data_IF_867849042172
#
_entry.id   IF_867849042172
#
_cell.length_a   1.000
_cell.length_b   1.000
_cell.length_c   1.000
_cell.angle_alpha   90.00
_cell.angle_beta   90.00
_cell.angle_gamma   90.00
#
_symmetry.space_group_name_H-M   'P 1'
#
loop_
_entity.id
_entity.type
_entity.pdbx_description
1 polymer ?
#
# COMPACT_ATOMS: atom_id res chain seq x y z
N UNK A 1 24.19 -16.54 -0.83
CA UNK A 1 23.96 -17.50 -0.08
C UNK A 1 22.63 -17.63 0.00
N UNK A 2 21.82 -17.02 0.63
CA UNK A 2 20.50 -16.72 0.58
C UNK A 2 19.54 -17.05 -0.70
N UNK A 3 20.00 -16.23 -1.80
CA UNK A 3 19.78 -16.31 -3.19
C UNK A 3 20.01 -17.84 -3.55
N UNK A 4 21.26 -18.39 -3.78
CA UNK A 4 21.71 -19.54 -4.51
C UNK A 4 21.25 -20.90 -3.59
N UNK A 5 20.93 -20.78 -2.10
CA UNK A 5 20.23 -21.79 -1.09
C UNK A 5 18.87 -21.61 -1.58
N UNK A 6 17.93 -20.75 -2.14
CA UNK A 6 16.60 -20.44 -1.96
C UNK A 6 15.92 -21.11 -3.79
N UNK A 7 16.74 -20.63 -4.37
CA UNK A 7 17.00 -21.39 -6.22
C UNK A 7 18.66 -21.90 -5.93
N UNK A 8 18.22 -23.01 -6.83
CA UNK A 8 19.42 -23.65 -6.84
C UNK A 8 19.92 -22.93 -8.51
N UNK A 9 21.52 -22.52 -8.59
CA UNK A 9 21.85 -22.24 -9.59
C UNK A 9 21.91 -22.48 -10.87
N UNK A 10 21.69 -24.62 -10.64
CA UNK A 10 21.39 -25.47 -11.76
C UNK A 10 19.79 -25.92 -12.49
N UNK A 11 19.18 -24.61 -11.48
CA UNK A 11 17.85 -25.24 -11.88
C UNK A 11 16.96 -25.03 -12.90
N UNK A 12 16.55 -25.80 -13.72
CA UNK A 12 16.42 -25.42 -15.37
C UNK A 12 14.85 -24.10 -15.43
N UNK A 13 15.64 -23.38 -16.18
CA UNK A 13 14.02 -21.82 -16.30
C UNK A 13 14.13 -21.18 -15.12
N UNK A 14 14.87 -21.24 -13.99
CA UNK A 14 14.56 -20.65 -12.49
C UNK A 14 15.21 -20.07 -12.37
N UNK A 15 16.09 -18.08 -12.08
CA UNK A 15 16.72 -17.65 -11.20
C UNK A 15 16.04 -17.10 -10.38
N UNK A 16 16.53 -16.36 -9.59
CA UNK A 16 17.02 -15.55 -8.52
C UNK A 16 17.74 -14.27 -8.31
N UNK A 17 17.39 -13.07 -7.84
CA UNK A 17 18.20 -11.74 -7.75
C UNK A 17 17.64 -11.60 -6.53
N UNK A 18 18.99 -10.99 -5.78
CA UNK A 18 18.46 -9.87 -5.04
C UNK A 18 19.96 -8.77 -4.52
N UNK A 19 19.32 -7.25 -4.82
CA UNK A 19 19.83 -6.23 -4.55
C UNK A 19 20.34 -5.53 -2.89
N UNK A 20 20.85 -5.31 -2.64
CA UNK A 20 20.71 -4.78 -1.40
C UNK A 20 21.36 -3.13 -1.47
N UNK A 21 20.48 -2.22 -1.21
CA UNK A 21 20.45 -0.90 -1.02
C UNK A 21 20.42 0.09 0.17
N UNK A 22 21.14 0.58 0.22
CA UNK A 22 21.02 1.65 1.69
C UNK A 22 20.37 2.70 1.26
N UNK A 23 19.17 3.02 2.40
CA UNK A 23 18.48 4.37 2.69
C UNK A 23 19.20 5.32 2.47
N UNK A 24 19.06 6.70 2.33
CA UNK A 24 19.87 7.92 2.45
C UNK A 24 19.14 8.72 1.67
N UNK A 25 19.29 10.14 2.43
CA UNK A 25 19.27 11.63 1.79
C UNK A 25 19.96 11.91 0.64
N UNK A 26 21.51 11.33 0.41
CA UNK A 26 22.27 11.99 -0.53
C UNK A 26 23.24 11.56 -1.16
N UNK A 27 23.26 10.06 -0.99
CA UNK A 27 23.42 8.89 -1.51
C UNK A 27 22.85 7.60 -1.71
N UNK A 28 22.79 6.60 -2.60
CA UNK A 28 22.34 5.59 -2.30
C UNK A 28 23.18 3.90 -2.49
N UNK A 29 24.32 3.81 -2.00
CA UNK A 29 24.93 2.83 -2.04
C UNK A 29 24.25 1.34 -2.71
N UNK A 30 24.98 1.03 -3.34
CA UNK A 30 24.69 -0.47 -3.40
C UNK A 30 25.63 -1.34 -2.71
N UNK A 31 24.99 -2.12 -1.52
CA UNK A 31 25.82 -2.91 -0.55
C UNK A 31 25.96 -4.40 -0.72
N UNK A 32 24.80 -4.73 -1.97
CA UNK A 32 25.19 -6.23 -1.88
C UNK A 32 24.28 -6.12 -3.27
N UNK A 33 24.93 -7.13 -4.58
CA UNK A 33 23.79 -7.55 -5.64
C UNK A 33 24.23 -8.98 -5.65
N UNK A 34 23.29 -9.96 -6.21
CA UNK A 34 23.52 -11.52 -5.77
C UNK A 34 22.45 -11.64 -7.44
N UNK A 35 22.84 -12.82 -8.22
CA UNK A 35 22.22 -13.74 -8.97
C UNK A 35 22.47 -15.17 -8.45
N UNK A 36 20.87 -16.08 -8.72
CA UNK A 36 21.35 -17.46 -8.49
C UNK A 36 22.16 -18.38 -9.92
N UNK A 37 22.04 -16.99 -10.81
CA UNK A 37 22.78 -17.70 -11.97
C UNK A 37 24.48 -17.17 -11.97
N UNK A 38 25.47 -18.02 -12.72
CA UNK A 38 26.85 -17.68 -12.34
C UNK A 38 27.03 -17.39 -13.82
N UNK A 39 27.81 -16.04 -13.94
CA UNK A 39 28.71 -15.34 -15.11
C UNK A 39 29.01 -16.30 -15.71
N UNK A 40 28.21 -16.22 -17.31
CA UNK A 40 29.76 -17.47 -17.82
C UNK A 40 28.27 -17.45 -19.32
N UNK A 41 28.97 -18.70 -20.73
CA UNK A 41 28.44 -18.69 -21.65
C UNK A 41 27.69 -20.27 -21.38
N UNK A 42 28.36 -21.03 -20.61
CA UNK A 42 27.90 -22.66 -20.49
C UNK A 42 26.09 -22.42 -19.91
N UNK A 43 25.26 -22.60 -20.63
CA UNK A 43 24.20 -23.05 -20.54
C UNK A 43 23.56 -24.26 -19.65
N UNK A 44 24.36 -25.30 -19.96
CA UNK A 44 24.24 -26.71 -19.30
C UNK A 44 25.07 -26.65 -17.51
N UNK A 45 25.55 -25.28 -17.71
CA UNK A 45 26.24 -25.03 -16.13
C UNK A 45 25.53 -24.14 -15.38
N UNK A 46 24.13 -23.54 -16.09
CA UNK A 46 23.07 -22.57 -15.42
C UNK A 46 24.21 -21.00 -15.67
N UNK A 47 24.90 -21.16 -16.40
CA UNK A 47 25.69 -19.89 -16.58
C UNK A 47 24.81 -18.86 -17.51
N UNK A 48 25.12 -17.34 -17.56
CA UNK A 48 24.41 -16.18 -17.84
C UNK A 48 25.17 -14.89 -18.76
N UNK A 49 25.15 -14.39 -19.58
CA UNK A 49 25.90 -13.31 -19.68
C UNK A 49 24.98 -11.66 -18.78
N UNK A 50 23.37 -12.75 -18.82
CA UNK A 50 22.87 -11.10 -18.50
C UNK A 50 22.85 -10.36 -17.74
N UNK A 51 22.94 -9.11 -17.09
CA UNK A 51 23.31 -8.57 -15.97
C UNK A 51 21.91 -8.71 -14.84
N UNK A 52 21.15 -9.32 -14.80
CA UNK A 52 20.49 -10.24 -14.14
C UNK A 52 19.43 -9.41 -12.90
N UNK A 53 21.01 -9.04 -11.87
CA UNK A 53 20.21 -7.85 -11.27
C UNK A 53 20.08 -6.61 -11.44
N UNK A 54 20.42 -6.09 -12.68
CA UNK A 54 20.23 -4.58 -12.45
C UNK A 54 19.66 -4.42 -14.22
N UNK A 55 18.65 -5.55 -14.98
CA UNK A 55 18.29 -5.52 -15.95
C UNK A 55 16.69 -5.53 -16.25
N UNK A 56 15.99 -5.03 -16.80
CA UNK A 56 14.75 -5.43 -17.06
C UNK A 56 14.74 -7.13 -17.42
N UNK A 57 14.27 -7.94 -16.20
CA UNK A 57 13.87 -9.05 -16.49
C UNK A 57 12.62 -9.85 -15.77
N UNK A 58 12.05 -11.23 -16.27
CA UNK A 58 11.08 -11.80 -15.79
C UNK A 58 9.64 -11.44 -16.57
N UNK A 59 8.66 -11.63 -15.62
CA UNK A 59 7.01 -11.11 -16.29
C UNK A 59 6.26 -10.28 -14.92
N UNK A 60 6.70 -9.97 -14.82
CA UNK A 60 6.30 -9.27 -13.43
C UNK A 60 6.98 -9.55 -11.69
N UNK A 61 7.00 -8.34 -10.81
CA UNK A 61 6.78 -8.22 -9.79
C UNK A 61 5.44 -8.55 -9.34
N UNK A 62 4.21 -8.64 -9.55
CA UNK A 62 3.08 -8.65 -9.46
C UNK A 62 2.39 -7.75 -7.97
N UNK A 63 1.72 -8.18 -7.06
CA UNK A 63 1.17 -7.28 -5.90
C UNK A 63 2.23 -6.75 -5.96
N UNK A 64 3.46 -6.83 -5.67
CA UNK A 64 4.53 -5.93 -5.30
C UNK A 64 3.82 -4.67 -6.39
N UNK A 65 3.41 -4.28 -7.14
CA UNK A 65 2.93 -3.09 -8.16
C UNK A 65 2.22 -2.05 -7.27
N UNK A 66 1.08 -2.75 -6.04
CA UNK A 66 0.26 -2.08 -5.30
C UNK A 66 0.22 -1.38 -4.57
N UNK A 67 1.60 -1.19 -4.06
CA UNK A 67 2.53 0.22 -3.12
C UNK A 67 2.53 1.65 -4.37
N UNK A 68 2.28 1.82 -5.71
CA UNK A 68 2.31 2.39 -6.31
C UNK A 68 0.87 3.27 -6.71
N UNK A 69 0.14 1.83 -6.33
CA UNK A 69 -1.56 2.35 -6.57
C UNK A 69 -1.66 2.84 -5.13
N UNK A 70 -1.57 2.39 -4.30
CA UNK A 70 -1.53 2.83 -2.89
C UNK A 70 -0.63 3.97 -3.03
N UNK A 71 0.40 4.58 -3.15
CA UNK A 71 1.12 5.68 -2.98
C UNK A 71 0.38 6.79 -4.07
N UNK A 72 -0.07 6.83 -4.75
CA UNK A 72 -0.80 7.60 -5.57
C UNK A 72 -1.94 8.02 -5.18
N UNK A 73 -2.54 7.39 -4.75
CA UNK A 73 -4.08 7.35 -3.69
C UNK A 73 -3.98 8.02 -2.57
N UNK A 74 -2.55 8.11 -1.96
CA UNK A 74 -2.50 8.84 -0.88
C UNK A 74 -1.74 10.18 -1.11
N UNK A 75 -1.02 10.55 -2.22
CA UNK A 75 -0.67 11.55 -2.99
C UNK A 75 -1.77 12.13 -3.28
N UNK A 76 -3.00 11.87 -3.32
CA UNK A 76 -3.80 12.22 -3.59
C UNK A 76 -5.32 12.93 -3.21
N UNK A 77 -4.48 12.48 -1.56
CA UNK A 77 -5.73 12.42 -0.30
C UNK A 77 -6.20 11.57 0.26
N UNK A 78 -5.79 10.19 -0.08
CA UNK A 78 -6.48 9.21 0.29
C UNK A 78 -5.79 8.85 1.90
N UNK A 79 -6.47 8.48 2.71
CA UNK A 79 -5.88 8.11 4.68
C UNK A 79 -5.99 6.63 4.49
N UNK A 80 -4.94 5.96 5.07
CA UNK A 80 -4.77 4.68 5.71
C UNK A 80 -5.93 4.18 6.50
N UNK A 81 -7.02 4.95 7.23
CA UNK A 81 -7.67 4.54 7.19
C UNK A 81 -9.16 4.57 6.53
N UNK A 82 -8.84 4.96 5.49
CA UNK A 82 -10.00 5.09 4.30
C UNK A 82 -10.76 3.51 4.02
N UNK A 83 -11.91 3.26 4.54
CA UNK A 83 -12.51 1.90 4.60
C UNK A 83 -12.67 1.99 2.76
N UNK A 84 -12.12 0.70 1.71
CA UNK A 84 -12.49 0.48 0.66
C UNK A 84 -13.29 -1.07 0.53
N UNK A 85 -13.81 -1.13 -0.53
CA UNK A 85 -14.71 -2.55 -0.85
C UNK A 85 -13.65 -3.29 -1.06
N UNK A 86 -13.92 -4.75 -0.97
CA UNK A 86 -13.16 -5.91 -1.41
C UNK A 86 -14.46 -6.82 -2.12
N UNK A 87 -14.97 -6.60 -2.79
CA UNK A 87 -15.72 -7.71 -3.41
C UNK A 87 -14.88 -9.00 -3.73
N UNK A 88 -15.57 -10.00 -4.19
CA UNK A 88 -14.81 -11.52 -4.25
C UNK A 88 -14.37 -11.30 -5.83
N UNK A 89 -15.35 -10.59 -6.61
CA UNK A 89 -15.05 -10.06 -8.61
C UNK A 89 -15.16 -8.98 -8.52
N UNK A 90 -14.55 -8.20 -9.78
CA UNK A 90 -15.10 -6.97 -9.70
C UNK A 90 -15.00 -6.89 -11.24
N UNK A 91 -15.29 -6.45 -12.17
CA UNK A 91 -15.50 -6.14 -13.73
C UNK A 91 -15.62 -4.94 -14.20
N UNK A 92 -13.97 -4.51 -13.84
CA UNK A 92 -13.80 -3.23 -14.29
C UNK A 92 -13.89 -2.60 -16.12
N UNK A 93 -14.78 -1.41 -16.29
CA UNK A 93 -14.95 -1.40 -17.96
C UNK A 93 -13.59 -0.10 -18.30
N UNK A 94 -13.32 0.10 -19.64
CA UNK A 94 -12.31 0.91 -19.87
C UNK A 94 -10.92 1.18 -19.45
N UNK A 95 -10.69 -0.26 -18.76
CA UNK A 95 -9.39 -0.36 -17.77
C UNK A 95 -8.50 -1.61 -18.62
N UNK A 96 -8.83 -1.70 -20.11
CA UNK A 96 -8.20 -3.05 -21.25
C UNK A 96 -9.53 -4.14 -20.76
N UNK A 97 -9.04 -5.54 -20.92
CA UNK A 97 -9.81 -6.47 -21.39
C UNK A 97 -9.68 -7.54 -20.94
N UNK A 98 -10.33 -8.48 -20.98
CA UNK A 98 -9.76 -10.09 -19.47
C UNK A 98 -9.89 -10.18 -18.82
N UNK A 99 -8.61 -11.04 -18.58
CA UNK A 99 -8.41 -11.38 -17.06
C UNK A 99 -8.89 -12.61 -16.43
N UNK A 100 -9.96 -12.86 -15.44
CA UNK A 100 -10.62 -13.78 -14.91
C UNK A 100 -11.65 -14.30 -16.00
N UNK A 101 -11.93 -16.00 -16.01
CA UNK A 101 -12.71 -16.74 -16.53
C UNK A 101 -14.37 -15.87 -16.54
N UNK A 102 -14.93 -16.28 -17.69
CA UNK A 102 -16.36 -15.78 -17.97
C UNK A 102 -16.07 -14.31 -17.75
N UNK A 103 -15.06 -13.07 -18.18
CA UNK A 103 -15.42 -11.83 -18.03
C UNK A 103 -16.25 -11.57 -19.56
N UNK A 104 -17.25 -10.56 -19.04
CA UNK A 104 -17.72 -9.79 -20.12
C UNK A 104 -17.58 -9.35 -21.51
N UNK A 105 -17.75 -9.04 -22.40
CA UNK A 105 -16.93 -8.75 -23.64
C UNK A 105 -16.79 -6.99 -23.31
N UNK A 106 -15.44 -6.31 -23.72
CA UNK A 106 -14.90 -5.30 -23.33
C UNK A 106 -14.90 -4.43 -21.64
N UNK A 107 -14.99 -5.76 -21.21
CA UNK A 107 -14.24 -5.63 -19.66
C UNK A 107 -13.16 -6.38 -19.04
N UNK A 108 -12.75 -6.03 -17.83
CA UNK A 108 -11.29 -6.68 -17.42
C UNK A 108 -11.45 -6.90 -15.73
N UNK A 109 -11.92 -8.31 -16.06
CA UNK A 109 -12.39 -9.24 -14.45
C UNK A 109 -11.16 -9.74 -13.96
N UNK A 110 -11.32 -9.18 -12.58
CA UNK A 110 -9.98 -9.99 -11.41
C UNK A 110 -11.01 -10.45 -10.33
N UNK A 111 -10.39 -11.40 -9.74
CA UNK A 111 -10.90 -12.24 -8.90
C UNK A 111 -9.84 -12.57 -7.79
N UNK A 112 -10.25 -12.59 -6.45
CA UNK A 112 -9.85 -12.33 -5.26
C UNK A 112 -9.21 -14.12 -4.79
N UNK A 113 -8.10 -14.33 -4.95
CA UNK A 113 -7.34 -15.65 -4.54
C UNK A 113 -7.69 -16.54 -3.23
N UNK A 114 -8.24 -15.35 -1.99
CA UNK A 114 -8.86 -16.03 -1.05
C UNK A 114 -10.26 -15.00 -0.67
N UNK A 115 -10.48 -15.01 0.32
CA UNK A 115 -12.09 -15.23 1.39
C UNK A 115 -11.67 -13.88 2.05
N UNK A 116 -12.14 -12.76 1.72
CA UNK A 116 -11.30 -11.30 2.46
C UNK A 116 -12.93 -11.08 3.13
N UNK A 117 -12.43 -10.05 4.29
CA UNK A 117 -13.66 -9.50 4.67
C UNK A 117 -14.44 -8.36 3.81
N UNK A 118 -15.63 -8.08 3.86
CA UNK A 118 -16.30 -7.30 2.52
C UNK A 118 -15.72 -5.83 2.22
N UNK A 119 -15.20 -5.05 3.41
CA UNK A 119 -14.67 -4.24 3.29
C UNK A 119 -13.52 -4.13 4.45
N UNK A 120 -12.34 -3.30 3.78
CA UNK A 120 -11.13 -2.87 4.62
C UNK A 120 -10.45 -1.93 4.29
N UNK A 121 -9.84 -1.65 5.24
CA UNK A 121 -8.89 -0.06 5.16
C UNK A 121 -7.62 -0.04 4.49
N UNK A 122 -7.27 1.20 3.59
CA UNK A 122 -5.91 1.11 3.16
C UNK A 122 -4.70 0.51 3.67
N UNK A 123 -5.12 0.60 4.62
CA UNK A 123 -3.56 -0.15 5.50
C UNK A 123 -3.45 -1.65 5.47
N UNK A 124 -4.86 -1.94 5.51
CA UNK A 124 -5.76 -4.00 5.56
C UNK A 124 -5.26 -3.92 4.41
N UNK A 125 -5.60 -3.28 3.08
CA UNK A 125 -5.94 -3.71 2.24
C UNK A 125 -4.03 -4.05 1.12
N UNK A 126 -3.46 -2.90 1.99
CA UNK A 126 -2.09 -3.39 1.77
C UNK A 126 -1.30 -4.40 2.22
N UNK A 127 -1.47 -4.90 3.93
CA UNK A 127 -1.23 -6.10 4.26
C UNK A 127 -1.84 -7.47 3.73
N UNK A 128 -3.14 -7.19 3.05
CA UNK A 128 -3.72 -8.64 2.64
C UNK A 128 -3.97 -8.74 1.30
N UNK A 129 -4.06 -7.61 0.43
CA UNK A 129 -3.27 -7.65 -1.06
C UNK A 129 -4.22 -8.17 -2.02
N UNK A 130 -5.62 -7.56 -1.71
CA UNK A 130 -7.35 -8.16 -2.36
C UNK A 130 -6.66 -7.25 -3.65
N UNK A 131 -6.87 -8.29 -4.96
CA UNK A 131 -6.79 -7.59 -6.00
C UNK A 131 -7.98 -6.98 -6.64
N UNK A 132 -9.07 -7.60 -6.31
CA UNK A 132 -10.18 -6.07 -6.85
C UNK A 132 -10.31 -4.85 -6.24
N UNK A 133 -9.72 -4.72 -4.95
CA UNK A 133 -9.23 -3.73 -4.13
C UNK A 133 -8.80 -2.45 -5.02
N UNK A 134 -7.84 -2.89 -5.16
CA UNK A 134 -6.55 -2.32 -5.88
C UNK A 134 -6.92 -1.84 -7.92
N UNK A 135 -7.84 -2.64 -8.20
CA UNK A 135 -8.58 -2.56 -9.41
C UNK A 135 -9.65 -1.22 -9.08
N UNK A 136 -10.13 -1.26 -7.99
CA UNK A 136 -11.42 -0.23 -7.93
C UNK A 136 -10.36 0.80 -7.73
N UNK A 137 -9.32 0.73 -7.20
CA UNK A 137 -8.35 1.56 -6.52
C UNK A 137 -7.81 2.79 -7.88
N UNK A 138 -6.72 1.82 -8.69
CA UNK A 138 -6.41 2.46 -10.23
C UNK A 138 -7.73 2.86 -10.99
N UNK A 139 -8.40 2.27 -10.79
CA UNK A 139 -9.58 2.73 -11.65
C UNK A 139 -9.86 4.05 -10.95
N UNK A 140 -10.36 4.74 -9.74
CA UNK A 140 -10.14 6.18 -9.36
C UNK A 140 -9.10 6.91 -9.53
N UNK A 141 -7.67 6.47 -8.95
CA UNK A 141 -6.47 7.27 -8.88
C UNK A 141 -6.14 7.30 -10.47
N UNK A 142 -6.28 6.71 -11.71
CA UNK A 142 -6.22 6.94 -12.36
C UNK A 142 -4.43 6.12 -13.04
N UNK A 143 -4.50 4.95 -14.25
CA UNK A 143 -3.56 4.39 -14.87
C UNK A 143 -2.27 5.56 -14.87
N UNK A 144 -2.31 6.43 -15.52
CA UNK A 144 -1.38 7.27 -15.95
C UNK A 144 -0.58 7.77 -14.57
N UNK A 145 -1.27 8.10 -13.55
CA UNK A 145 -0.95 9.09 -12.32
C UNK A 145 -0.13 7.40 -11.53
N UNK A 146 -0.40 6.06 -11.19
CA UNK A 146 0.36 4.89 -10.68
C UNK A 146 1.37 4.81 -11.36
N UNK A 147 1.63 4.66 -12.79
CA UNK A 147 2.79 4.57 -13.89
C UNK A 147 4.11 5.65 -13.62
N UNK A 148 3.09 7.00 -13.40
CA UNK A 148 3.96 8.15 -12.89
C UNK A 148 4.73 7.82 -11.62
N UNK A 149 3.66 7.51 -11.27
CA UNK A 149 4.24 7.18 -9.02
C UNK A 149 5.27 5.93 -9.20
N UNK A 150 5.45 5.20 -10.20
CA UNK A 150 5.92 3.89 -10.33
C UNK A 150 7.56 4.53 -10.63
N UNK A 151 7.53 5.52 -11.67
CA UNK A 151 8.77 5.74 -12.17
C UNK A 151 9.39 6.89 -11.48
N UNK A 152 8.38 7.75 -11.03
CA UNK A 152 8.98 8.55 -9.97
C UNK A 152 9.85 7.73 -8.33
N UNK A 153 9.51 6.87 -8.08
CA UNK A 153 9.58 6.25 -7.01
C UNK A 153 11.07 5.22 -7.10
N UNK A 154 11.08 4.67 -8.67
CA UNK A 154 12.02 4.12 -9.02
C UNK A 154 12.54 3.45 -10.29
N UNK A 155 11.85 2.91 -10.83
CA UNK A 155 11.26 2.31 -11.89
C UNK A 155 11.71 2.82 -12.89
N UNK A 156 12.61 3.56 -13.19
CA UNK A 156 13.60 4.77 -14.06
C UNK A 156 13.45 4.02 -15.81
N UNK A 157 13.65 2.71 -15.86
CA UNK A 157 13.95 1.78 -16.74
C UNK A 157 12.21 1.78 -17.23
N UNK A 158 11.49 2.23 -16.93
CA UNK A 158 9.91 2.48 -17.10
C UNK A 158 9.99 3.50 -18.40
N UNK A 159 10.48 4.29 -18.17
CA UNK A 159 10.47 5.88 -18.93
C UNK A 159 11.42 5.70 -20.43
N UNK A 160 12.26 4.73 -20.34
CA UNK A 160 13.45 4.90 -21.29
C UNK A 160 12.60 4.47 -22.78
N UNK A 161 13.09 5.10 -23.50
CA UNK A 161 12.25 4.44 -25.20
C UNK A 161 13.11 3.39 -25.45
N UNK A 162 11.71 2.27 -25.89
CA UNK A 162 12.03 1.06 -26.24
C UNK A 162 12.01 0.00 -25.25
N UNK A 163 11.81 0.30 -24.00
CA UNK A 163 11.87 -0.71 -23.40
C UNK A 163 10.52 -1.75 -23.14
N UNK A 164 9.34 -1.08 -24.30
CA UNK A 164 8.05 -2.55 -24.69
C UNK A 164 8.31 -3.06 -25.79
N UNK A 165 8.44 -2.24 -26.78
CA UNK A 165 8.04 -2.54 -28.45
C UNK A 165 9.42 -1.99 -29.00
N UNK A 166 10.55 -1.58 -28.59
CA UNK A 166 11.72 -1.26 -29.80
C UNK A 166 11.50 0.56 -29.73
N UNK A 167 10.21 1.19 -30.11
CA UNK A 167 9.91 1.91 -30.19
C UNK A 167 8.74 3.50 -28.55
N UNK A 168 7.79 2.09 -27.86
CA UNK A 168 7.57 2.98 -27.04
C UNK A 168 8.47 2.11 -25.88
N UNK A 169 8.27 3.07 -24.83
CA UNK A 169 8.85 2.98 -23.06
C UNK A 169 7.41 1.95 -22.33
N UNK A 170 7.84 1.19 -21.56
CA UNK A 170 7.10 0.80 -20.87
C UNK A 170 5.78 1.67 -20.41
N UNK A 171 6.21 2.90 -20.13
CA UNK A 171 5.45 3.87 -19.78
C UNK A 171 4.21 4.56 -20.54
N UNK A 172 5.00 4.78 -21.38
CA UNK A 172 4.07 5.34 -22.65
C UNK A 172 2.82 4.32 -22.92
N UNK A 173 3.43 2.96 -22.96
CA UNK A 173 2.75 1.86 -23.91
C UNK A 173 1.15 1.75 -22.49
N UNK A 174 1.60 1.76 -21.26
CA UNK A 174 0.47 1.27 -20.30
C UNK A 174 -0.40 2.46 -20.15
N UNK A 175 0.12 3.78 -20.15
CA UNK A 175 -0.60 4.97 -20.00
C UNK A 175 -1.81 5.24 -21.38
N UNK A 176 -0.97 4.72 -22.57
CA UNK A 176 -2.15 5.07 -23.53
C UNK A 176 -3.10 3.84 -23.67
N UNK A 177 -2.90 2.65 -23.25
CA UNK A 177 -3.54 1.44 -23.26
C UNK A 177 -4.41 1.60 -22.42
N UNK A 178 -4.03 2.03 -21.02
CA UNK A 178 -5.36 2.44 -19.62
C UNK A 178 -5.39 1.16 -19.14
N UNK A 179 -4.15 0.32 -19.60
CA UNK A 179 -4.98 -1.13 -18.43
C UNK A 179 -4.39 -1.12 -17.24
N UNK A 180 -5.70 -1.37 -16.38
CA UNK A 180 -5.98 -1.57 -15.04
C UNK A 180 -4.97 -2.43 -14.18
N UNK A 181 -4.96 -3.52 -15.16
CA UNK A 181 -3.79 -4.60 -14.67
C UNK A 181 -2.33 -3.97 -14.13
N UNK A 182 -1.73 -2.93 -14.51
CA UNK A 182 -0.71 -2.12 -14.42
C UNK A 182 -0.61 -2.33 -12.45
N UNK A 183 -1.74 -1.99 -12.07
CA UNK A 183 -1.30 -2.62 -10.29
C UNK A 183 -1.21 -3.95 -9.97
N UNK A 184 -1.07 -4.92 -10.79
CA UNK A 184 -1.17 -5.46 -10.48
C UNK A 184 0.39 -6.59 -10.99
N UNK A 185 1.16 -5.76 -11.21
CA UNK A 185 2.74 -5.86 -11.73
C UNK A 185 2.74 -7.04 -13.18
N UNK A 186 2.13 -6.99 -13.88
CA UNK A 186 2.56 -8.14 -14.97
C UNK A 186 3.82 -7.95 -15.98
N UNK A 187 4.74 -6.45 -15.58
CA UNK A 187 5.47 -5.55 -16.62
C UNK A 187 7.07 -6.40 -16.19
N UNK A 188 8.12 -7.08 -17.13
CA UNK A 188 9.62 -6.86 -16.70
C UNK A 188 9.71 -6.19 -15.60
N UNK A 189 10.60 -6.37 -14.50
CA UNK A 189 11.46 -5.66 -13.74
C UNK A 189 12.86 -5.31 -13.48
N UNK A 190 13.19 -4.14 -13.51
CA UNK A 190 15.04 -4.07 -12.78
C UNK A 190 14.92 -4.40 -11.55
N UNK A 191 15.44 -5.59 -11.10
CA UNK A 191 15.07 -5.87 -9.60
C UNK A 191 16.14 -4.62 -8.82
N UNK A 192 17.08 -3.78 -9.41
CA UNK A 192 18.09 -3.02 -8.49
C UNK A 192 17.24 -1.58 -8.62
N UNK A 193 16.19 -1.70 -9.43
CA UNK A 193 15.82 -0.35 -9.51
C UNK A 193 14.47 -0.69 -8.21
N UNK A 194 13.75 -1.79 -8.23
CA UNK A 194 12.87 -2.20 -7.53
C UNK A 194 13.18 -2.30 -6.16
N UNK A 195 14.70 -2.37 -5.28
CA UNK A 195 15.44 -2.37 -4.22
C UNK A 195 15.22 -1.00 -4.19
N UNK A 196 15.88 0.20 -5.19
CA UNK A 196 15.80 1.28 -4.61
C UNK A 196 14.63 1.99 -4.62
N UNK A 197 13.38 1.36 -4.98
CA UNK A 197 12.08 2.04 -4.91
C UNK A 197 11.81 2.06 -2.96
N UNK A 198 11.87 0.54 -2.21
CA UNK A 198 11.65 0.52 -1.09
C UNK A 198 13.09 1.79 -0.56
N UNK A 199 13.95 2.18 -0.69
CA UNK A 199 15.08 2.68 0.02
C UNK A 199 14.89 4.00 -0.35
N UNK A 200 13.62 4.84 -1.41
CA UNK A 200 13.35 5.92 -1.84
C UNK A 200 12.26 6.04 -0.81
N UNK A 201 11.42 5.25 -0.59
CA UNK A 201 9.93 5.11 0.31
C UNK A 201 11.09 5.62 2.09
N UNK A 202 11.72 4.59 2.36
CA UNK A 202 12.59 4.74 3.31
C UNK A 202 13.12 5.90 3.62
N UNK A 203 13.61 6.58 2.86
CA UNK A 203 14.40 7.92 2.58
C UNK A 203 13.48 9.46 2.60
N UNK A 204 12.05 8.83 3.05
CA UNK A 204 11.05 9.90 2.92
C UNK A 204 10.75 10.44 1.77
N UNK A 205 10.61 9.57 0.28
CA UNK A 205 10.50 10.08 -0.91
C UNK A 205 11.89 10.96 -1.44
N UNK A 206 12.97 10.77 -0.96
CA UNK A 206 13.92 11.36 -1.42
C UNK A 206 14.77 10.04 -2.55
N UNK A 207 14.46 10.07 -3.51
CA UNK A 207 15.01 9.36 -5.09
C UNK A 207 16.84 9.57 -5.51
N UNK A 208 16.97 8.86 -5.05
CA UNK A 208 19.03 8.96 -5.57
C UNK A 208 19.10 7.82 -6.56
N UNK A 209 19.93 7.93 -7.91
CA UNK A 209 20.30 6.99 -8.37
C UNK A 209 21.37 5.92 -7.79
N UNK A 210 21.20 4.61 -7.91
CA UNK A 210 22.02 3.52 -7.18
C UNK A 210 23.71 3.67 -7.46
N UNK A 211 24.69 3.74 -6.62
CA UNK A 211 26.17 4.03 -6.85
C UNK A 211 26.60 2.15 -6.48
N UNK A 212 27.27 2.29 -7.22
CA UNK A 212 28.11 1.12 -7.06
C UNK A 212 29.62 1.97 -6.24
N UNK A 213 29.64 2.45 -6.25
CA UNK A 213 31.27 3.13 -6.91
C UNK A 213 31.46 3.91 -5.05
N UNK A 214 31.99 3.74 -4.23
CA UNK A 214 32.23 3.75 -2.60
C UNK A 214 33.57 5.55 -2.53
N UNK A 215 34.66 4.88 -3.42
CA UNK A 215 35.60 5.71 -3.65
C UNK A 215 36.58 5.18 -4.91
N UNK A 216 36.99 6.23 -5.66
CA UNK A 216 38.12 6.19 -6.31
C UNK A 216 39.09 6.86 -5.99
N UNK A 217 40.89 6.60 -5.73
CA UNK A 217 42.06 6.87 -5.66
C UNK A 217 42.72 6.38 -6.63
N UNK A 218 43.52 7.77 -6.67
CA UNK A 218 44.78 7.50 -7.97
C UNK A 218 46.10 6.77 -7.54
N UNK A 219 47.01 6.22 -8.47
CA UNK A 219 48.26 5.68 -7.94
C UNK A 219 48.89 5.71 -7.07
N UNK A 220 48.91 7.43 -6.52
CA UNK A 220 49.49 7.91 -5.40
C UNK A 220 48.86 7.94 -4.31
N UNK A 221 47.71 7.49 -4.10
CA UNK A 221 46.54 7.23 -3.26
C UNK A 221 45.60 8.70 -2.85
N UNK A 222 45.66 9.46 -3.68
CA UNK A 222 45.10 10.56 -4.26
C UNK A 222 43.20 10.20 -4.50
N UNK A 223 42.21 10.90 -3.63
CA UNK A 223 41.30 10.30 -3.91
C UNK A 223 40.99 11.80 -5.24
N UNK A 224 39.96 10.49 -6.41
CA UNK A 224 39.43 11.30 -7.43
C UNK A 224 38.10 11.23 -7.18
N UNK A 225 37.76 13.21 -7.45
CA UNK A 225 36.83 13.31 -6.83
C UNK A 225 35.48 12.52 -8.41
N UNK A 226 34.20 11.63 -7.62
CA UNK A 226 33.62 11.45 -8.68
C UNK A 226 32.45 12.09 -8.94
N UNK A 227 32.08 12.72 -9.77
CA UNK A 227 30.52 13.61 -9.72
C UNK A 227 29.83 12.73 -9.28
N UNK A 228 28.39 12.53 -8.49
CA UNK A 228 27.28 12.08 -8.65
C UNK A 228 26.05 12.68 -9.15
N UNK A 229 25.11 12.35 -9.52
CA UNK A 229 23.61 12.67 -10.11
C UNK A 229 23.36 13.44 -8.38
N UNK A 230 22.68 14.37 -8.43
CA UNK A 230 21.78 14.95 -7.37
C UNK A 230 20.83 14.12 -7.11
N UNK A 231 20.26 13.94 -5.72
CA UNK A 231 19.22 13.38 -5.34
C UNK A 231 18.08 13.94 -5.41
N UNK A 232 16.73 13.50 -5.63
CA UNK A 232 15.35 14.44 -6.37
C UNK A 232 14.58 14.07 -5.10
N UNK A 233 13.64 14.92 -4.27
CA UNK A 233 12.33 15.03 -4.27
C UNK A 233 11.54 14.79 -5.13
N UNK A 234 11.09 13.41 -5.38
CA UNK A 234 10.25 13.04 -5.88
C UNK A 234 8.34 12.71 -5.79
N UNK A 235 8.94 12.54 -4.14
CA UNK A 235 7.01 12.30 -3.33
C UNK A 235 7.18 13.03 -2.38
N UNK A 236 5.96 13.88 -1.64
CA UNK A 236 6.13 14.47 -0.51
C UNK A 236 6.76 13.45 0.92
N UNK A 237 7.16 13.84 1.96
CA UNK A 237 7.72 13.23 2.76
C UNK A 237 6.62 12.80 3.18
N UNK A 238 5.64 13.15 3.99
CA UNK A 238 4.48 12.37 4.21
C UNK A 238 3.76 10.99 4.04
N UNK A 239 3.60 11.53 2.56
CA UNK A 239 3.66 10.54 1.50
C UNK A 239 4.11 9.01 1.32
N UNK A 240 5.32 9.46 1.44
CA UNK A 240 6.12 8.35 1.52
C UNK A 240 6.46 7.49 3.10
N UNK A 241 6.23 8.51 4.03
CA UNK A 241 6.45 8.12 5.53
C UNK A 241 4.66 6.99 5.46
N UNK A 242 3.45 7.40 5.26
CA UNK A 242 2.62 6.82 5.08
C UNK A 242 2.48 6.01 4.41
N UNK A 243 2.79 5.27 3.17
CA UNK A 243 3.00 4.22 2.71
C UNK A 243 4.04 3.43 3.39
N UNK A 244 5.44 3.51 3.78
CA UNK A 244 6.27 2.83 5.02
C UNK A 244 5.23 1.85 6.01
N UNK A 245 4.21 3.14 6.87
CA UNK A 245 3.44 2.57 7.98
C UNK A 245 2.90 1.80 7.53
N UNK A 246 2.07 2.20 6.41
CA UNK A 246 0.91 1.27 6.02
C UNK A 246 1.15 -0.18 5.45
N UNK A 247 2.56 -0.10 4.93
CA UNK A 247 3.08 -1.57 4.41
C UNK A 247 3.14 -2.29 5.55
N UNK A 248 3.71 -1.71 7.06
CA UNK A 248 4.06 -2.24 8.30
C UNK A 248 3.35 -3.40 8.47
N UNK A 249 2.04 -3.84 8.34
CA UNK A 249 1.31 -4.63 8.68
C UNK A 249 0.91 -6.35 8.20
N UNK A 250 1.75 -5.77 6.60
CA UNK A 250 2.15 -7.45 6.23
C UNK A 250 2.73 -8.37 6.98
N UNK A 251 4.19 -8.00 7.75
CA UNK A 251 4.71 -8.54 8.70
C UNK A 251 4.09 -9.24 9.56
N UNK A 252 3.08 -8.35 10.07
CA UNK A 252 2.38 -8.98 11.53
C UNK A 252 1.25 -9.81 11.51
N UNK A 253 -0.11 -9.19 10.09
CA UNK A 253 -1.16 -10.29 10.09
C UNK A 253 -1.37 -10.22 8.83
N UNK A 254 -0.47 -9.88 7.85
CA UNK A 254 -0.71 -10.02 6.43
C UNK A 254 -0.03 -11.11 5.99
N UNK A 255 0.53 -10.92 4.34
CA UNK A 255 0.94 -11.87 3.36
C UNK A 255 2.07 -12.35 3.78
N UNK A 256 3.16 -11.73 4.44
CA UNK A 256 4.35 -11.55 4.81
C UNK A 256 4.53 -12.71 5.96
N UNK A 257 3.14 -12.14 7.21
CA UNK A 257 3.78 -12.67 8.43
C UNK A 257 4.02 -14.27 8.58
N UNK A 258 3.37 -15.21 7.72
CA UNK A 258 3.92 -16.40 7.98
C UNK A 258 5.71 -16.35 7.71
N UNK A 259 6.29 -15.96 6.27
CA UNK A 259 7.77 -16.02 6.61
C UNK A 259 8.61 -15.36 7.60
N UNK A 260 8.02 -14.33 7.96
CA UNK A 260 8.49 -13.41 8.83
C UNK A 260 8.65 -14.14 10.45
N UNK A 261 7.22 -14.85 10.82
CA UNK A 261 7.58 -15.52 11.76
C UNK A 261 8.63 -16.77 12.20
N UNK A 262 8.12 -17.54 10.98
CA UNK A 262 9.32 -18.66 10.36
C UNK A 262 10.72 -18.42 10.20
N UNK A 263 10.76 -17.38 9.78
CA UNK A 263 12.14 -16.66 9.87
C UNK A 263 13.00 -16.24 11.59
N UNK A 264 12.45 -16.01 12.49
CA UNK A 264 12.45 -15.41 13.63
C UNK A 264 12.76 -13.88 13.60
N UNK A 265 11.94 -13.39 12.49
CA UNK A 265 12.31 -12.12 12.17
C UNK A 265 11.93 -10.64 12.97
N UNK A 266 12.58 -10.00 14.19
CA UNK A 266 12.82 -9.22 15.23
C UNK A 266 12.58 -7.81 14.86
N UNK A 267 13.07 -7.18 13.84
CA UNK A 267 13.37 -6.01 13.44
C UNK A 267 11.88 -4.88 13.28
N UNK A 268 11.87 -3.99 12.64
CA UNK A 268 10.82 -3.36 12.23
C UNK A 268 11.39 -3.43 10.31
N UNK A 269 10.51 -3.33 9.89
CA UNK A 269 10.37 -3.53 8.37
C UNK A 269 8.85 -2.95 7.58
N UNK A 270 8.81 -1.88 6.71
CA UNK A 270 7.73 -2.39 5.52
C UNK A 270 8.26 -3.56 4.91
N UNK A 271 7.01 -3.88 3.88
CA UNK A 271 7.32 -4.91 3.35
C UNK A 271 5.96 -5.48 1.84
N UNK A 272 6.22 -5.81 1.20
CA UNK A 272 4.91 -6.20 0.13
C UNK A 272 5.38 -7.50 -0.41
N UNK A 273 4.37 -8.22 -0.32
CA UNK A 273 4.79 -9.33 -1.09
C UNK A 273 4.34 -9.63 -2.52
N UNK A 274 4.73 -10.26 -3.47
CA UNK A 274 4.53 -10.76 -4.82
C UNK A 274 4.49 -11.50 -5.53
N UNK A 275 3.62 -11.79 -6.40
CA UNK A 275 3.33 -12.92 -7.04
C UNK A 275 2.72 -12.69 -8.51
N UNK A 276 2.95 -12.96 -9.62
CA UNK A 276 2.18 -12.75 -11.10
C UNK A 276 0.67 -13.45 -10.77
N UNK A 277 -0.25 -13.49 -11.20
CA UNK A 277 -1.25 -14.64 -11.52
C UNK A 277 -1.01 -15.60 -12.32
N UNK A 278 -0.13 -15.26 -13.12
CA UNK A 278 0.39 -16.59 -13.67
C UNK A 278 1.64 -17.87 -13.39
N UNK A 279 1.77 -17.38 -11.83
CA UNK A 279 2.89 -18.03 -10.80
C UNK A 279 4.26 -18.45 -11.89
N UNK A 280 4.32 -17.10 -12.68
CA UNK A 280 5.44 -17.07 -13.30
C UNK A 280 6.76 -16.44 -12.48
N UNK A 281 6.49 -15.22 -11.68
CA UNK A 281 7.34 -14.82 -10.79
C UNK A 281 6.86 -14.17 -9.59
N UNK A 282 7.70 -14.36 -8.80
CA UNK A 282 7.55 -14.49 -7.04
C UNK A 282 8.36 -13.19 -6.83
N UNK A 283 7.97 -11.89 -6.19
CA UNK A 283 9.03 -10.75 -5.82
C UNK A 283 8.63 -10.66 -3.72
N UNK A 284 9.28 -9.95 -3.29
CA UNK A 284 9.18 -9.65 -1.76
C UNK A 284 9.87 -7.90 -1.71
N UNK A 285 9.36 -6.99 -1.66
CA UNK A 285 10.42 -5.70 -1.21
C UNK A 285 9.87 -5.60 0.19
N UNK A 286 10.98 -5.43 0.43
CA UNK A 286 11.24 -5.33 2.52
C UNK A 286 12.31 -4.29 2.82
N UNK A 287 11.63 -3.05 3.55
CA UNK A 287 12.96 -1.91 4.18
C UNK A 287 12.40 -1.53 4.83
N UNK A 288 13.45 -1.00 5.68
CA UNK A 288 13.44 0.13 6.80
C UNK A 288 14.51 1.52 6.81
N UNK A 289 15.07 1.83 7.39
CA UNK A 289 15.57 3.37 7.49
C UNK A 289 16.93 2.77 7.12
N UNK A 290 17.62 1.60 7.48
CA UNK A 290 18.86 1.00 7.25
C UNK A 290 18.74 0.03 6.04
N UNK A 291 18.22 0.11 5.16
CA UNK A 291 17.77 -1.60 4.45
C UNK A 291 17.25 -1.62 3.59
N UNK A 292 17.05 -1.84 2.15
CA UNK A 292 16.48 -2.05 1.91
C UNK A 292 16.79 -3.04 0.88
N UNK A 293 15.80 -4.11 0.45
CA UNK A 293 15.58 -4.97 -0.97
C UNK A 293 14.61 -5.99 -1.80
N UNK A 294 14.99 -5.94 -2.73
CA UNK A 294 13.63 -6.57 -3.37
C UNK A 294 14.16 -8.13 -4.13
N UNK A 295 14.25 -9.12 -2.90
CA UNK A 295 14.41 -10.38 -3.83
C UNK A 295 13.10 -10.98 -5.10
N UNK A 296 13.70 -11.11 -5.90
CA UNK A 296 12.91 -11.48 -7.48
C UNK A 296 13.09 -13.18 -8.02
N UNK A 297 12.31 -13.81 -8.02
CA UNK A 297 12.31 -14.80 -8.22
C UNK A 297 11.11 -14.78 -9.55
N UNK A 298 12.11 -16.10 -10.89
CA UNK A 298 11.28 -15.77 -11.84
C UNK A 298 11.96 -16.86 -13.49
N UNK A 299 11.22 -16.87 -14.16
CA UNK A 299 11.14 -17.99 -14.94
C UNK A 299 12.16 -17.20 -16.10
N UNK A 300 13.88 -17.70 -16.10
CA UNK A 300 14.44 -17.12 -16.92
C UNK A 300 15.41 -18.14 -17.99
N UNK A 301 14.26 -18.81 -18.59
CA UNK A 301 14.30 -19.96 -19.70
C UNK A 301 13.36 -19.60 -21.00
N UNK A 302 13.77 -20.03 -21.99
CA UNK A 302 13.17 -19.73 -23.38
C UNK A 302 11.67 -19.79 -23.16
N UNK A 303 11.24 -20.45 -22.81
CA UNK A 303 9.60 -20.94 -22.48
C UNK A 303 8.92 -20.20 -21.32
N UNK A 304 8.03 -19.47 -21.67
CA UNK A 304 7.12 -19.15 -20.27
C UNK A 304 6.55 -20.25 -19.58
N UNK A 305 6.97 -20.35 -18.50
CA UNK A 305 6.33 -21.15 -17.75
C UNK A 305 5.57 -21.24 -16.48
N UNK A 306 5.45 -21.75 -15.62
CA UNK A 306 4.88 -21.25 -14.13
C UNK A 306 5.92 -22.05 -13.36
N UNK A 307 5.85 -21.02 -12.59
CA UNK A 307 6.64 -21.81 -11.18
C UNK A 307 6.11 -22.68 -9.96
N UNK A 308 6.88 -23.58 -9.75
CA UNK A 308 6.26 -24.17 -8.54
C UNK A 308 7.34 -23.93 -6.80
N UNK A 309 6.84 -24.07 -5.85
CA UNK A 309 7.48 -23.76 -4.72
C UNK A 309 8.18 -25.18 -4.16
N UNK A 310 9.16 -25.14 -3.26
CA UNK A 310 9.68 -26.28 -2.30
C UNK A 310 10.36 -27.76 -3.08
N UNK A 311 11.33 -27.75 -4.10
CA UNK A 311 12.02 -26.52 -4.57
C UNK A 311 10.73 -25.63 -5.52
N UNK A 312 11.60 -24.64 -5.79
CA UNK A 312 11.71 -23.75 -7.01
C UNK A 312 12.12 -24.10 -8.07
N UNK A 313 11.16 -24.35 -8.98
CA UNK A 313 11.55 -24.71 -10.49
C UNK A 313 10.31 -24.73 -11.07
N UNK A 314 10.71 -24.56 -12.56
CA UNK A 314 9.42 -24.82 -13.68
C UNK A 314 8.56 -26.12 -13.15
N UNK A 315 7.01 -25.84 -13.78
CA UNK A 315 5.66 -27.14 -13.62
C UNK A 315 5.10 -26.79 -14.55
N UNK A 316 3.89 -27.47 -14.87
CA UNK A 316 2.59 -27.15 -15.82
C UNK A 316 1.44 -26.36 -14.94
N UNK A 317 1.77 -26.46 -13.35
CA UNK A 317 -0.01 -25.50 -13.25
C UNK A 317 0.57 -24.36 -12.03
N UNK A 318 1.80 -24.91 -11.68
CA UNK A 318 2.07 -23.68 -10.87
C UNK A 318 1.76 -23.67 -9.97
N UNK A 319 2.64 -23.02 -8.58
CA UNK A 319 2.01 -23.16 -7.34
C UNK A 319 2.79 -21.94 -6.16
N UNK A 320 3.99 -20.96 -7.34
CA UNK A 320 4.52 -20.17 -6.72
C UNK A 320 3.82 -19.19 -5.93
N UNK A 321 3.27 -19.11 -5.06
CA UNK A 321 2.35 -18.09 -4.77
C UNK A 321 2.63 -17.74 -2.86
N UNK A 322 2.11 -16.15 -2.65
CA UNK A 322 2.28 -15.45 -1.93
C UNK A 322 3.37 -14.94 -1.15
N UNK A 323 4.51 -14.91 -2.13
CA UNK A 323 5.88 -14.62 -2.56
C UNK A 323 6.34 -14.56 -0.98
N UNK A 324 6.62 -15.91 -0.72
CA UNK A 324 6.83 -17.01 0.69
C UNK A 324 8.61 -17.24 0.51
N UNK A 325 8.99 -17.45 -0.94
CA UNK A 325 9.82 -17.67 -1.28
C UNK A 325 10.72 -16.85 -1.46
N UNK A 326 10.59 -15.85 -2.29
CA UNK A 326 11.28 -14.19 -1.78
C UNK A 326 11.50 -13.77 -0.60
N UNK A 327 10.37 -13.86 0.09
CA UNK A 327 10.21 -13.18 1.91
C UNK A 327 11.58 -14.11 2.17
N UNK A 328 11.96 -15.53 2.17
CA UNK A 328 12.83 -16.25 2.84
C UNK A 328 14.18 -16.11 2.52
N UNK A 329 14.39 -15.15 1.13
CA UNK A 329 15.68 -14.57 0.54
C UNK A 329 16.16 -13.90 1.48
N UNK A 330 14.70 -12.74 1.29
CA UNK A 330 15.12 -11.59 2.22
C UNK A 330 15.38 -11.66 3.83
N UNK A 331 14.65 -12.35 4.57
CA UNK A 331 14.41 -12.64 5.78
C UNK A 331 16.06 -13.19 6.01
N UNK A 332 16.28 -14.33 5.55
CA UNK A 332 17.91 -14.94 5.53
C UNK A 332 18.51 -13.60 5.26
N UNK A 333 19.09 -12.96 4.45
CA UNK A 333 19.84 -12.05 4.22
C UNK A 333 19.04 -10.60 5.20
N UNK A 334 18.64 -10.15 5.74
CA UNK A 334 17.46 -9.20 6.81
C UNK A 334 18.60 -9.29 8.21
N UNK A 335 18.22 -11.13 8.64
CA UNK A 335 18.68 -11.15 9.88
C UNK A 335 20.31 -11.51 9.92
N UNK A 336 21.07 -11.32 9.29
CA UNK A 336 22.25 -11.36 9.11
C UNK A 336 23.01 -9.52 9.08
N UNK A 337 22.34 -8.65 8.98
CA UNK A 337 22.54 -6.94 8.67
C UNK A 337 22.13 -6.49 9.80
N UNK A 338 22.96 -5.72 10.38
CA UNK A 338 22.65 -4.86 11.69
C UNK A 338 22.02 -3.82 11.43
N UNK A 339 22.16 -3.40 9.88
CA UNK A 339 20.97 -2.22 9.57
C UNK A 339 19.89 -2.65 9.29
N UNK A 340 19.51 -3.59 8.96
CA UNK A 340 18.53 -4.27 9.04
C UNK A 340 17.67 -4.39 10.07
N UNK A 341 18.36 -5.63 11.14
CA UNK A 341 17.84 -5.46 12.74
C UNK A 341 17.52 -4.68 13.88
N UNK A 342 18.35 -3.21 13.53
CA UNK A 342 18.11 -2.07 14.44
C UNK A 342 17.52 -0.78 13.22
N UNK A 343 17.11 -0.84 11.99
CA UNK A 343 16.57 -0.21 11.18
C UNK A 343 15.04 0.27 12.20
N UNK A 344 14.48 1.44 11.54
CA UNK A 344 13.44 2.03 11.97
C UNK A 344 12.08 2.07 11.09
N UNK A 345 10.38 1.90 11.30
CA UNK A 345 10.00 2.87 10.81
C UNK A 345 9.91 4.16 11.26
N UNK A 346 9.15 5.27 9.92
CA UNK A 346 8.98 6.52 10.33
C UNK A 346 7.40 6.37 11.27
N UNK A 347 7.79 8.09 12.05
CA UNK A 347 6.55 8.23 12.47
C UNK A 347 5.45 9.00 11.93
N UNK A 348 4.26 8.07 12.21
CA UNK A 348 3.00 8.99 10.94
C UNK A 348 2.23 10.11 11.42
N UNK A 349 2.45 10.90 10.63
CA UNK A 349 1.28 12.62 10.59
C UNK A 349 0.08 12.01 10.41
N UNK A 350 -0.96 12.45 11.74
CA UNK A 350 -2.01 11.99 11.68
C UNK A 350 -2.70 12.39 10.62
N UNK A 351 -2.49 13.51 9.71
CA UNK A 351 -3.46 13.62 8.40
C UNK A 351 -3.65 12.93 7.29
N UNK A 352 -2.46 11.93 7.55
CA UNK A 352 -2.05 10.39 6.68
C UNK A 352 -2.72 9.51 7.11
N UNK A 353 -3.34 9.62 8.35
CA UNK A 353 -4.56 8.08 8.90
C UNK A 353 -5.86 8.80 8.39
N UNK A 354 -6.38 9.45 8.81
CA UNK A 354 -7.74 9.67 8.04
C UNK A 354 -7.90 10.35 6.41
N UNK A 355 -7.15 10.85 6.36
CA UNK A 355 -6.63 11.42 5.08
C UNK A 355 -6.27 12.78 4.56
N UNK A 356 -5.68 13.60 3.82
CA UNK A 356 -5.29 14.90 3.93
C UNK A 356 -6.29 15.37 3.74
N UNK A 357 -7.14 14.84 2.90
CA UNK A 357 -8.48 15.35 2.27
C UNK A 357 -9.27 15.61 3.19
N UNK A 358 -9.44 14.79 3.98
CA UNK A 358 -10.57 14.89 5.62
C UNK A 358 -9.66 16.06 6.48
N UNK A 359 -8.39 15.48 6.58
CA UNK A 359 -7.80 16.97 7.64
C UNK A 359 -8.13 18.15 6.92
N UNK A 360 -8.35 18.72 5.62
CA UNK A 360 -8.77 19.94 4.78
C UNK A 360 -10.19 20.29 4.96
N UNK A 361 -10.84 19.26 5.02
CA UNK A 361 -12.30 19.50 5.21
C UNK A 361 -12.69 19.44 6.69
N UNK A 362 -11.75 18.93 8.13
CA UNK A 362 -11.99 19.46 9.33
C UNK A 362 -11.85 20.63 9.70
N UNK A 363 -10.64 20.79 9.13
CA UNK A 363 -10.22 22.78 8.89
C UNK A 363 -11.12 23.70 9.10
N UNK A 364 -12.12 23.47 8.19
CA UNK A 364 -13.65 24.37 7.44
C UNK A 364 -14.46 24.10 8.48
N UNK A 365 -14.31 23.12 9.15
CA UNK A 365 -15.82 22.81 10.03
C UNK A 365 -15.67 24.16 11.53
N UNK A 366 -17.36 24.24 10.96
CA UNK A 366 -17.30 25.71 12.63
C UNK A 366 -16.90 27.22 11.79
N UNK A 367 -16.36 26.98 10.68
CA UNK A 367 -16.03 28.54 9.83
C UNK A 367 -17.37 29.03 8.98
N UNK A 368 -17.48 29.97 9.02
CA UNK A 368 -18.47 30.89 7.88
C UNK A 368 -18.58 30.14 6.31
N UNK A 369 -19.86 29.94 5.89
CA UNK A 369 -19.64 29.61 4.43
C UNK A 369 -18.65 30.02 3.70
N UNK A 370 -18.78 30.88 3.55
CA UNK A 370 -17.85 32.01 3.12
C UNK A 370 -16.51 32.14 3.05
N UNK A 371 -15.76 31.57 4.34
CA UNK A 371 -14.56 31.76 4.77
C UNK A 371 -14.10 29.96 4.25
N UNK A 372 -15.04 29.06 4.52
CA UNK A 372 -14.69 27.56 4.59
C UNK A 372 -14.68 27.20 2.83
N UNK A 373 -15.55 28.27 2.18
CA UNK A 373 -15.86 28.18 0.81
C UNK A 373 -14.51 28.71 0.40
N UNK A 374 -14.04 30.00 0.64
CA UNK A 374 -12.37 30.81 0.33
C UNK A 374 -11.32 29.52 0.72
N UNK A 375 -11.07 28.52 1.37
CA UNK A 375 -10.39 27.44 1.61
C UNK A 375 -10.18 26.42 0.99
N UNK A 376 -11.68 26.10 0.86
CA UNK A 376 -11.52 24.90 -0.42
C UNK A 376 -11.25 25.22 -1.67
N UNK A 377 -11.89 26.51 -2.27
CA UNK A 377 -11.63 27.18 -3.53
C UNK A 377 -10.24 27.44 -3.81
N UNK A 378 -9.11 28.06 -3.09
CA UNK A 378 -8.15 28.67 -2.87
C UNK A 378 -7.10 26.88 -2.68
N UNK A 379 -7.44 25.82 -2.35
CA UNK A 379 -6.97 24.47 -2.74
C UNK A 379 -7.30 23.90 -4.03
N UNK A 380 -8.33 24.45 -4.88
CA UNK A 380 -8.55 23.57 -6.00
C UNK A 380 -9.87 23.38 -6.03
N UNK A 381 -10.72 22.99 -5.03
CA UNK A 381 -12.13 22.27 -4.63
C UNK A 381 -13.12 23.07 -5.22
N UNK A 382 -13.83 22.41 -5.56
CA UNK A 382 -15.42 22.94 -6.44
C UNK A 382 -16.65 22.73 -5.13
N UNK A 383 -16.97 23.63 -4.94
CA UNK A 383 -17.86 23.86 -2.97
C UNK A 383 -19.14 23.79 -3.71
N UNK A 384 -20.39 22.86 -3.44
CA UNK A 384 -21.58 22.68 -3.53
C UNK A 384 -21.93 23.28 -1.75
N UNK A 385 -23.41 23.97 -1.61
CA UNK A 385 -23.72 23.71 -0.29
C UNK A 385 -25.34 23.26 -0.34
N UNK A 386 -25.36 22.91 0.47
CA UNK A 386 -26.95 22.63 1.47
C UNK A 386 -26.97 22.58 3.40
N UNK A 387 -28.20 22.99 3.50
CA UNK A 387 -28.29 23.37 4.86
C UNK A 387 -28.98 22.06 4.85
N UNK A 388 -28.36 22.13 6.54
CA UNK A 388 -29.02 20.71 7.55
C UNK A 388 -29.27 21.23 9.08
N UNK A 389 -29.64 20.34 9.77
CA UNK A 389 -30.16 20.75 11.19
C UNK A 389 -28.59 20.24 11.63
N UNK A 390 -28.15 20.80 12.57
CA UNK A 390 -26.85 20.84 13.14
C UNK A 390 -26.66 21.46 14.43
N UNK A 391 -25.99 20.98 15.22
CA UNK A 391 -25.59 21.43 16.02
C UNK A 391 -24.63 22.83 16.82
N UNK A 392 -23.99 23.22 15.40
CA UNK A 392 -23.23 24.29 15.32
C UNK A 392 -24.49 25.63 15.36
N UNK A 393 -23.70 27.00 15.62
CA UNK A 393 -24.85 28.00 15.04
C UNK A 393 -24.76 28.38 13.85
N UNK A 394 -25.83 28.63 13.76
CA UNK A 394 -26.63 28.94 12.00
C UNK A 394 -25.83 29.52 11.11
N UNK A 395 -25.54 29.17 10.20
CA UNK A 395 -24.49 29.76 8.90
C UNK A 395 -23.16 29.32 9.36
N UNK A 396 -22.73 28.49 10.19
CA UNK A 396 -21.62 28.01 10.36
C UNK A 396 -21.57 26.20 9.43
N UNK A 397 -20.59 25.93 9.02
CA UNK A 397 -20.10 24.85 8.48
C UNK A 397 -20.53 23.79 9.68
N UNK A 398 -21.81 22.83 9.57
CA UNK A 398 -21.98 21.60 10.29
C UNK A 398 -20.58 20.51 10.38
N UNK A 399 -20.26 20.17 8.61
CA UNK A 399 -19.78 19.31 8.20
C UNK A 399 -18.94 19.57 6.49
N UNK A 400 -17.93 19.34 6.28
CA UNK A 400 -17.36 18.92 5.33
C UNK A 400 -17.57 17.90 4.32
N UNK A 401 -18.21 17.51 3.38
CA UNK A 401 -18.18 15.81 2.98
C UNK A 401 -18.00 15.70 1.40
N UNK A 402 -17.17 15.07 0.93
CA UNK A 402 -16.31 15.09 -0.66
C UNK A 402 -17.73 14.06 -1.23
N UNK A 403 -17.18 14.56 -2.41
CA UNK A 403 -18.16 13.18 -3.27
C UNK A 403 -16.84 12.73 -3.79
N UNK A 404 -16.84 11.46 -3.12
CA UNK A 404 -16.14 10.21 -3.24
C UNK A 404 -14.75 10.64 -2.90
N UNK A 405 -13.57 10.15 -3.71
CA UNK A 405 -12.62 10.62 -3.23
C UNK A 405 -11.93 12.14 -3.97
N UNK A 406 -11.87 12.43 -2.96
CA UNK A 406 -11.63 14.82 -3.09
C UNK A 406 -10.27 14.63 -4.13
N UNK A 407 -10.47 14.75 -5.46
CA UNK A 407 -9.33 14.95 -5.91
C UNK A 407 -9.18 16.56 -6.38
N UNK A 408 -7.71 16.90 -6.78
CA UNK A 408 -8.06 18.69 -7.17
C UNK A 408 -9.44 18.85 -8.90
N UNK A 409 -10.01 19.65 -8.50
CA UNK A 409 -11.19 20.09 -9.02
C UNK A 409 -12.19 19.17 -8.55
N UNK A 410 -12.00 18.32 -7.63
CA UNK A 410 -13.51 17.47 -6.94
C UNK A 410 -14.15 18.71 -6.59
N UNK A 411 -15.63 18.03 -6.01
CA UNK A 411 -16.72 18.28 -5.52
C UNK A 411 -16.62 18.52 -3.80
N UNK A 412 -16.76 19.44 -3.34
CA UNK A 412 -16.98 19.39 -1.67
C UNK A 412 -18.37 20.01 -1.38
N UNK A 413 -19.32 19.12 -0.64
CA UNK A 413 -20.70 19.86 -0.35
C UNK A 413 -20.59 20.52 0.94
N UNK A 414 -20.59 21.84 1.60
CA UNK A 414 -20.53 22.09 2.94
C UNK A 414 -22.18 21.84 3.47
N UNK A 415 -22.34 21.20 4.36
CA UNK A 415 -23.35 21.35 5.77
C UNK A 415 -23.45 22.71 5.97
N UNK A 416 -24.42 23.06 5.85
CA UNK A 416 -24.52 24.34 6.83
C UNK A 416 -25.49 24.53 7.75
N UNK A 417 -25.00 24.58 8.60
CA UNK A 417 -26.07 24.30 10.08
C UNK A 417 -26.79 25.19 10.14
N UNK A 418 -28.91 25.01 10.21
CA UNK A 418 -29.35 25.90 10.10
C UNK A 418 -29.67 26.42 11.95
N UNK A 419 -29.18 25.93 12.46
CA UNK A 419 -28.83 26.03 14.31
C UNK A 419 -29.27 24.59 15.07
N UNK A 420 -29.28 24.90 16.17
CA UNK A 420 -29.67 23.71 17.00
C UNK A 420 -30.87 23.89 16.94
N UNK A 421 -31.87 22.53 17.40
CA UNK A 421 -33.12 22.59 17.50
C UNK A 421 -33.89 23.33 18.64
N UNK A 422 -34.78 24.06 18.05
CA UNK A 422 -35.64 25.25 19.30
C UNK A 422 -35.69 24.25 20.29
N UNK A 423 -35.14 24.62 21.56
CA UNK A 423 -35.60 24.21 22.81
C UNK A 423 -36.82 24.40 22.78
N UNK A 424 -37.89 22.93 22.86
CA UNK A 424 -39.59 23.31 22.97
C UNK A 424 -39.31 23.71 24.59
N UNK A 425 -40.08 24.82 24.89
CA UNK A 425 -40.82 25.43 25.69
C UNK A 425 -41.55 24.36 26.44
N UNK A 426 -41.44 24.23 27.95
CA UNK A 426 -42.18 23.17 28.41
C UNK A 426 -44.17 24.07 28.50
N UNK A 427 -44.79 22.95 28.14
CA UNK A 427 -46.08 23.44 27.86
C UNK A 427 -46.28 24.06 29.18
N UNK A 428 -47.32 25.16 29.01
CA UNK A 428 -47.94 25.96 30.03
C UNK A 428 -48.46 25.06 30.87
N UNK A 429 -47.85 25.42 32.02
CA UNK A 429 -49.02 24.38 33.46
C UNK A 429 -50.52 25.32 33.57
N UNK A 430 -51.11 24.38 33.44
CA UNK A 430 -52.70 24.71 33.93
C UNK A 430 -53.38 24.98 35.00
N UNK A 431 -53.63 26.36 35.18
CA UNK A 431 -53.79 26.71 36.62
C UNK A 431 -54.27 25.90 37.64
N UNK A 432 -53.86 26.00 38.86
CA UNK A 432 -54.05 25.31 40.01
C UNK A 432 -55.32 24.99 40.35
N UNK A 433 -55.92 24.42 40.97
CA UNK A 433 -57.06 24.34 41.72
C UNK A 433 -56.91 24.55 43.42
N UNK A 434 -57.48 25.16 43.74
CA UNK A 434 -57.34 25.40 45.08
C UNK A 434 -57.84 23.83 46.01
N UNK A 435 -57.19 23.73 46.85
CA UNK A 435 -57.35 22.69 47.80
C UNK A 435 -58.08 21.22 47.69
N UNK A 436 -57.53 20.43 48.12
CA UNK A 436 -58.21 19.10 49.05
C UNK A 436 -56.78 18.00 49.42
N UNK A 437 -56.33 17.91 50.85
CA UNK A 437 -55.93 17.39 51.33
C UNK A 437 -55.07 15.81 50.46
N UNK A 438 -53.44 15.80 50.77
CA UNK A 438 -52.67 15.32 50.24
C UNK A 438 -52.71 14.07 50.97
N UNK A 439 -53.72 12.81 50.30
CA UNK A 439 -53.16 11.32 50.46
C UNK A 439 -51.68 11.14 49.77
N UNK A 440 -50.79 10.22 51.22
CA UNK A 440 -49.36 9.86 50.80
C UNK A 440 -49.25 9.01 49.68
N UNK A 441 -48.44 9.38 48.45
CA UNK A 441 -47.64 8.93 47.35
C UNK A 441 -47.66 7.50 47.87
N UNK A 442 -47.99 6.23 47.50
CA UNK A 442 -46.96 4.65 47.46
C UNK A 442 -45.43 5.27 47.60
N UNK A 443 -44.65 4.59 47.91
CA UNK A 443 -42.99 4.39 47.94
C UNK A 443 -42.53 3.55 46.71
N UNK A 444 -41.79 3.97 46.32
CA UNK A 444 -41.10 3.30 45.53
C UNK A 444 -40.52 1.89 46.27
N UNK A 445 -40.52 0.73 45.52
CA UNK A 445 -40.48 -0.46 46.41
C UNK A 445 -38.50 -0.34 46.61
N UNK A 446 -38.33 -0.51 47.63
CA UNK A 446 -36.66 -0.42 48.27
C UNK A 446 -36.53 -1.82 47.75
N UNK A 447 -35.37 -2.04 47.05
CA UNK A 447 -34.47 -3.08 46.15
C UNK A 447 -33.68 -3.45 47.86
N UNK A 448 -34.32 -4.82 47.96
CA UNK A 448 -33.53 -5.48 49.46
C UNK A 448 -32.58 -6.45 48.93
N UNK A 449 -30.97 -6.57 49.89
CA UNK A 449 -30.85 -7.77 49.58
C UNK A 449 -30.94 -8.70 48.95
N UNK A 450 -32.39 -9.45 49.51
CA UNK A 450 -32.99 -10.44 49.26
C UNK A 450 -33.11 -10.73 47.55
N UNK A 451 -33.70 -9.50 47.07
CA UNK A 451 -33.84 -9.20 45.33
C UNK A 451 -32.64 -9.20 44.73
N UNK A 452 -31.56 -8.74 45.30
CA UNK A 452 -30.17 -8.77 44.84
C UNK A 452 -29.58 -10.53 44.81
N UNK A 453 -29.48 -10.91 45.82
CA UNK A 453 -29.63 -12.57 46.26
C UNK A 453 -30.09 -13.73 45.33
N UNK A 454 -31.19 -13.00 44.74
CA UNK A 454 -32.36 -13.80 43.48
C UNK A 454 -31.71 -13.68 42.41
N UNK A 455 -31.44 -12.37 41.67
CA UNK A 455 -30.44 -11.81 40.88
C UNK A 455 -29.13 -12.60 40.58
N UNK A 456 -28.82 -12.89 41.55
CA UNK A 456 -27.47 -13.36 41.69
C UNK A 456 -27.36 -15.17 41.21
N UNK A 457 -28.47 -15.71 41.37
CA UNK A 457 -29.06 -16.77 41.54
C UNK A 457 -29.26 -17.37 40.27
N UNK A 458 -30.62 -16.66 39.98
CA UNK A 458 -31.08 -16.67 38.28
C UNK A 458 -29.27 -16.47 37.38
N UNK A 459 -28.51 -15.42 37.53
CA UNK A 459 -27.57 -15.54 36.25
C UNK A 459 -26.68 -16.58 37.06
N UNK A 460 -26.17 -17.41 37.88
CA UNK A 460 -25.40 -18.57 38.45
C UNK A 460 -25.83 -19.78 37.68
N UNK A 461 -27.46 -19.61 37.59
CA UNK A 461 -28.31 -21.09 37.40
C UNK A 461 -28.10 -20.95 35.66
N UNK A 462 -27.99 -19.70 35.09
CA UNK A 462 -27.75 -19.44 33.71
C UNK A 462 -26.28 -19.58 33.20
N UNK A 463 -25.48 -19.46 33.93
CA UNK A 463 -24.09 -19.31 33.90
C UNK A 463 -24.00 -21.09 34.25
N UNK A 464 -23.91 -21.86 34.63
CA UNK A 464 -23.92 -22.62 35.17
C UNK A 464 -22.71 -23.54 36.00
N UNK A 465 -22.67 -22.59 36.91
CA UNK A 465 -21.58 -22.42 38.29
C UNK A 465 -22.43 -22.41 39.79
#
# INVERSE_FOLDING_TARGET
AAVAGNVDPMAAGVAEVLNVVEPGSDSRDILAMASSRNYGLNLDNGETLLPQPSSLVGNGAGSVFKIFTAAAAIEQGMGLDTELDVPARYEASGLGTGGAENCPPNTYCVENAGTYQPRMTLRETLAFSPNTTFIQLIEQVGVPAVVDMSVKLGLRSYAQPGTHDGERSIAEYMKAANLGSYTLGPTPVNPLELSNVGATVASGGRWCEPDPIASVTDRNGQEVYLERPDCENVVDKGVADALAVGMADDLTIGTGAQAASASGWSGQAAAKTGTTESHQSSAFLGFNSGFAAAPYIYNDGTTTSPLCTSPVRQCADGNLFGGQEAARSWFQTANLSPAALNGTLPALDGRYELGTTHAVLDEVVGLSEADARRVLESDGYRVEVRTVEGTQPRGRVERAVPDGLLRPGGTVTLEISAGPPARQAPAPSAPAPTGRATRPAPALPEVTQEDIDEVASQIREALGI
#
